data_IF_354089077807
#
_entry.id   IF_354089077807
#
_cell.length_a   1.000
_cell.length_b   1.000
_cell.length_c   1.000
_cell.angle_alpha   90.00
_cell.angle_beta   90.00
_cell.angle_gamma   90.00
#
_symmetry.space_group_name_H-M   'P 1'
#
loop_
_entity.id
_entity.type
_entity.pdbx_description
1 polymer ?
#
# COMPACT_ATOMS: atom_id res chain seq x y z
N UNK A 1 29.53 9.59 43.93
CA UNK A 1 28.67 10.03 42.93
C UNK A 1 28.85 9.98 41.49
N UNK A 2 28.43 9.38 40.19
CA UNK A 2 28.93 9.61 39.25
C UNK A 2 28.93 8.42 37.99
N UNK A 3 28.01 7.44 37.98
CA UNK A 3 28.21 6.41 36.89
C UNK A 3 26.62 7.00 36.09
N UNK A 4 25.59 7.71 36.21
CA UNK A 4 24.58 8.12 36.44
C UNK A 4 24.61 9.32 35.02
N UNK A 5 25.49 10.02 34.62
CA UNK A 5 25.57 11.07 33.77
C UNK A 5 26.35 10.18 32.56
N UNK A 6 27.46 9.15 32.46
CA UNK A 6 27.83 8.93 30.77
C UNK A 6 27.23 8.06 30.65
N UNK A 7 25.88 7.23 31.19
CA UNK A 7 24.95 6.58 30.64
C UNK A 7 24.07 7.18 29.37
N UNK A 8 23.40 8.70 29.94
CA UNK A 8 22.42 9.87 29.30
C UNK A 8 23.02 10.28 28.30
N UNK A 9 24.68 10.35 28.65
CA UNK A 9 26.07 10.84 27.39
C UNK A 9 25.66 9.97 26.20
N UNK A 10 26.40 8.55 26.17
CA UNK A 10 26.13 7.31 25.62
C UNK A 10 24.68 7.65 24.84
N UNK A 11 23.65 7.22 25.55
CA UNK A 11 22.13 7.19 24.75
C UNK A 11 21.86 8.43 23.76
N UNK A 12 22.16 9.81 24.65
CA UNK A 12 22.13 10.85 23.60
C UNK A 12 23.01 10.85 22.36
N UNK A 13 24.30 10.28 22.43
CA UNK A 13 25.18 10.24 21.26
C UNK A 13 24.75 9.40 19.73
N UNK A 14 23.98 8.18 20.79
CA UNK A 14 23.25 7.49 19.75
C UNK A 14 22.63 7.72 18.77
N UNK A 15 21.05 8.35 19.83
CA UNK A 15 20.02 8.90 18.79
C UNK A 15 20.33 9.77 18.32
N UNK A 16 21.65 10.94 18.21
CA UNK A 16 22.23 11.78 17.39
C UNK A 16 22.05 11.14 15.77
N UNK A 17 23.33 9.95 16.12
CA UNK A 17 23.30 9.15 15.08
C UNK A 17 22.53 8.33 14.33
N UNK A 18 21.97 8.26 14.83
CA UNK A 18 20.55 7.08 14.71
C UNK A 18 19.65 8.15 13.63
N UNK A 19 19.05 9.36 13.93
CA UNK A 19 18.64 10.74 13.62
C UNK A 19 19.13 11.18 11.94
N UNK A 20 20.50 11.35 11.91
CA UNK A 20 21.67 11.64 11.08
C UNK A 20 21.54 10.46 9.82
N UNK A 21 21.09 9.36 10.47
CA UNK A 21 21.51 8.39 9.43
C UNK A 21 19.65 7.68 8.64
N UNK A 22 18.83 8.93 9.47
CA UNK A 22 17.18 8.52 9.22
C UNK A 22 17.41 9.66 7.80
N UNK A 23 17.97 10.57 8.29
CA UNK A 23 17.49 11.78 7.56
C UNK A 23 18.40 11.73 6.17
N UNK A 24 20.02 11.31 6.12
CA UNK A 24 20.61 10.82 5.56
C UNK A 24 19.49 9.79 4.40
N UNK A 25 19.16 8.53 4.89
CA UNK A 25 18.07 8.09 3.89
C UNK A 25 17.03 8.32 3.51
N UNK A 26 16.50 9.55 3.81
CA UNK A 26 15.40 10.56 3.28
C UNK A 26 15.66 11.21 2.10
N UNK A 27 16.73 11.75 2.10
CA UNK A 27 17.52 12.77 0.93
C UNK A 27 17.78 11.46 -0.23
N UNK A 28 18.37 10.46 0.22
CA UNK A 28 18.32 9.46 -0.78
C UNK A 28 17.33 8.92 -1.74
N UNK A 29 16.44 8.41 -0.51
CA UNK A 29 15.20 8.46 -1.54
C UNK A 29 14.57 9.35 -2.09
N UNK A 30 14.10 10.54 -1.74
CA UNK A 30 14.10 11.99 -1.91
C UNK A 30 14.96 11.85 -3.65
N UNK A 31 16.22 12.24 -3.92
CA UNK A 31 16.35 12.08 -5.11
C UNK A 31 16.38 10.96 -5.91
N UNK A 32 15.99 9.19 -5.72
CA UNK A 32 15.42 7.95 -6.15
C UNK A 32 14.27 8.65 -6.60
N UNK A 33 13.23 9.08 -6.16
CA UNK A 33 11.68 9.45 -6.36
C UNK A 33 12.04 10.27 -7.46
N UNK A 34 12.76 11.56 -7.13
CA UNK A 34 13.23 12.37 -8.32
C UNK A 34 13.24 11.69 -9.27
N UNK A 35 14.06 11.15 -9.77
CA UNK A 35 15.06 10.30 -10.75
C UNK A 35 13.99 9.32 -11.34
N UNK A 36 12.89 8.66 -10.76
CA UNK A 36 11.72 7.54 -11.08
C UNK A 36 10.45 8.88 -11.73
N UNK A 37 10.56 9.76 -11.17
CA UNK A 37 9.50 10.42 -11.46
C UNK A 37 10.15 11.55 -12.94
N UNK A 38 10.94 11.50 -12.95
CA UNK A 38 11.42 12.11 -14.21
C UNK A 38 11.31 10.91 -15.53
N UNK A 39 12.14 9.82 -15.07
CA UNK A 39 12.05 8.71 -15.84
C UNK A 39 10.97 8.07 -16.37
N UNK A 40 9.75 7.89 -15.32
CA UNK A 40 8.27 7.88 -16.08
C UNK A 40 7.29 8.67 -16.49
N UNK A 41 7.94 10.34 -16.39
CA UNK A 41 7.27 10.96 -17.36
C UNK A 41 7.76 11.44 -18.70
N UNK A 42 9.04 11.11 -18.82
CA UNK A 42 9.23 10.64 -20.46
C UNK A 42 7.87 10.15 -21.24
N UNK A 43 7.72 11.18 -22.25
CA UNK A 43 6.60 10.91 -23.24
C UNK A 43 6.72 10.49 -24.44
N UNK A 44 6.95 9.01 -24.55
CA UNK A 44 8.06 7.93 -25.34
C UNK A 44 6.89 8.34 -27.05
N UNK A 45 7.07 8.79 -27.38
CA UNK A 45 6.64 9.90 -29.06
C UNK A 45 6.74 8.32 -30.35
N UNK A 46 7.27 7.43 -29.62
CA UNK A 46 7.51 6.54 -30.52
C UNK A 46 7.39 5.20 -29.76
N UNK A 47 6.37 4.53 -29.79
CA UNK A 47 5.79 2.89 -29.59
C UNK A 47 6.48 1.83 -29.81
N UNK A 48 8.05 1.76 -29.66
CA UNK A 48 8.68 0.51 -30.11
C UNK A 48 8.73 0.03 -28.97
N UNK A 49 7.69 -1.10 -28.44
CA UNK A 49 8.03 -2.35 -27.79
C UNK A 49 9.49 -2.61 -26.74
N UNK A 50 10.54 -2.37 -27.69
CA UNK A 50 12.07 -2.65 -27.06
C UNK A 50 12.38 -1.39 -26.31
N UNK A 51 12.09 -0.09 -26.46
CA UNK A 51 12.32 1.16 -26.04
C UNK A 51 11.37 0.99 -24.70
N UNK A 52 10.27 0.57 -24.80
CA UNK A 52 9.58 0.38 -23.32
C UNK A 52 9.77 -0.49 -22.21
N UNK A 53 10.44 -1.66 -22.85
CA UNK A 53 11.29 -2.78 -22.14
C UNK A 53 12.58 -2.56 -21.76
N UNK A 54 13.60 -1.44 -22.27
CA UNK A 54 14.47 -0.98 -21.24
C UNK A 54 14.08 -0.03 -20.53
N UNK A 55 13.38 0.95 -21.13
CA UNK A 55 13.03 1.71 -20.04
C UNK A 55 12.33 1.06 -18.49
N UNK A 56 11.31 0.18 -18.57
CA UNK A 56 10.84 -0.95 -17.47
C UNK A 56 11.97 -1.28 -16.70
N UNK A 57 12.79 -1.87 -17.35
CA UNK A 57 14.07 -2.37 -16.17
C UNK A 57 15.20 -1.01 -15.46
N UNK A 58 14.82 -0.21 -16.17
CA UNK A 58 15.34 0.79 -15.52
C UNK A 58 14.75 1.46 -14.45
N UNK A 59 13.49 1.92 -14.81
CA UNK A 59 12.46 1.76 -13.39
C UNK A 59 12.45 0.98 -12.59
N UNK A 60 13.07 -0.34 -13.09
CA UNK A 60 12.64 -1.54 -12.13
C UNK A 60 13.67 -1.65 -10.92
N UNK A 61 14.94 -0.79 -12.01
CA UNK A 61 16.26 -1.06 -11.15
C UNK A 61 16.19 0.25 -9.87
N UNK A 62 15.79 1.26 -10.27
CA UNK A 62 15.24 2.52 -9.17
C UNK A 62 14.52 1.90 -8.32
N UNK A 63 13.54 1.15 -8.45
CA UNK A 63 12.64 0.74 -7.05
C UNK A 63 13.06 -0.14 -6.87
N UNK A 64 14.54 -0.78 -7.12
CA UNK A 64 15.22 -2.35 -5.93
C UNK A 64 15.83 -1.41 -5.39
N UNK A 65 16.49 -0.24 -5.56
CA UNK A 65 17.06 0.70 -5.09
C UNK A 65 16.57 1.39 -3.72
N UNK A 66 15.24 2.02 -4.46
CA UNK A 66 14.14 2.41 -3.06
C UNK A 66 13.76 1.00 -2.03
N UNK A 67 13.39 -0.11 -2.34
CA UNK A 67 13.10 -0.88 -1.72
C UNK A 67 14.37 -1.43 -0.52
N UNK A 68 15.47 -1.60 -0.97
CA UNK A 68 16.27 -1.46 -0.44
C UNK A 68 16.81 -0.53 0.78
N UNK A 69 16.30 0.67 0.59
CA UNK A 69 16.70 1.85 1.48
C UNK A 69 15.51 1.94 2.89
N UNK A 70 14.56 1.46 2.03
CA UNK A 70 12.94 1.49 2.81
C UNK A 70 12.54 0.30 3.49
N UNK A 71 13.37 -1.15 3.34
CA UNK A 71 13.19 -2.16 4.12
C UNK A 71 13.47 -2.03 6.14
N UNK A 72 14.19 -1.38 6.39
CA UNK A 72 14.25 -1.03 7.52
C UNK A 72 13.10 -0.39 8.33
N UNK A 73 12.63 0.97 7.58
CA UNK A 73 11.80 1.54 7.59
C UNK A 73 10.14 0.91 7.73
N UNK A 74 10.13 -0.42 6.83
CA UNK A 74 9.12 -1.28 5.97
C UNK A 74 8.88 -1.90 7.82
N UNK A 75 8.15 -1.55 8.97
CA UNK A 75 7.91 -2.21 10.40
C UNK A 75 6.77 -3.53 9.54
N UNK A 76 7.09 -4.43 8.87
CA UNK A 76 6.34 -5.42 9.49
C UNK A 76 6.08 -5.54 10.50
N UNK A 77 4.51 -4.79 11.00
CA UNK A 77 3.97 -5.26 12.17
C UNK A 77 3.71 -6.62 11.87
N UNK A 78 4.10 -8.00 13.17
CA UNK A 78 3.97 -9.12 12.90
C UNK A 78 2.31 -9.20 12.67
N UNK A 79 1.64 -9.07 11.65
CA UNK A 79 0.71 -9.40 11.39
C UNK A 79 0.10 -10.51 11.48
N UNK A 80 -0.67 -10.90 12.32
CA UNK A 80 -0.73 -12.44 12.96
C UNK A 80 -1.52 -12.94 11.40
N UNK A 81 -1.08 -13.84 11.51
CA UNK A 81 -1.70 -15.33 10.20
C UNK A 81 -2.95 -14.90 9.76
N UNK A 82 -3.33 -14.39 8.85
CA UNK A 82 -4.97 -13.79 8.40
C UNK A 82 -6.15 -15.00 9.13
N UNK A 83 -5.43 -16.09 9.24
CA UNK A 83 -6.75 -17.34 9.79
C UNK A 83 -7.03 -17.02 11.53
N UNK A 84 -5.69 -16.42 12.14
CA UNK A 84 -6.13 -15.82 13.46
C UNK A 84 -7.17 -14.45 13.44
N UNK A 85 -7.08 -14.02 12.51
CA UNK A 85 -8.24 -12.94 12.57
C UNK A 85 -9.19 -13.09 12.11
N UNK A 86 -9.98 -14.27 11.42
CA UNK A 86 -11.27 -14.33 11.17
C UNK A 86 -12.52 -13.95 12.37
N UNK A 87 -11.97 -14.95 13.69
CA UNK A 87 -12.81 -14.76 14.33
C UNK A 87 -12.87 -13.06 14.66
N UNK A 88 -12.31 -12.41 14.81
CA UNK A 88 -12.45 -11.13 14.65
C UNK A 88 -12.83 -10.28 13.94
N UNK A 89 -13.11 -10.57 12.83
CA UNK A 89 -13.96 -10.15 11.46
C UNK A 89 -15.35 -10.55 11.80
N UNK A 90 -15.76 -12.19 12.05
CA UNK A 90 -16.86 -12.13 12.51
C UNK A 90 -17.76 -11.74 13.18
N UNK A 91 -17.07 -11.52 14.24
CA UNK A 91 -17.60 -10.69 15.39
C UNK A 91 -18.14 -9.31 14.70
N UNK A 92 -16.83 -8.49 14.54
CA UNK A 92 -17.15 -7.31 13.47
C UNK A 92 -18.21 -6.72 12.61
N UNK A 93 -18.51 -7.91 11.62
CA UNK A 93 -19.58 -7.68 10.94
C UNK A 93 -21.31 -8.37 11.52
N UNK A 94 -21.28 -9.07 12.71
CA UNK A 94 -22.34 -9.46 13.38
C UNK A 94 -22.30 -7.96 14.63
N UNK A 95 -21.78 -7.60 14.79
CA UNK A 95 -21.71 -6.19 15.72
C UNK A 95 -22.59 -5.41 14.99
N UNK A 96 -22.19 -5.02 13.82
CA UNK A 96 -22.56 -4.06 12.63
C UNK A 96 -23.80 -4.53 12.31
N UNK A 97 -24.34 -5.82 12.43
CA UNK A 97 -25.79 -6.65 11.97
C UNK A 97 -25.80 -6.14 10.18
N UNK A 98 -24.26 -6.92 10.05
CA UNK A 98 -24.18 -7.60 8.79
C UNK A 98 -24.99 -9.12 8.80
N UNK A 99 -25.11 -9.81 7.74
CA UNK A 99 -26.25 -10.70 7.74
C UNK A 99 -25.09 -11.97 6.88
N UNK A 100 -25.04 -12.98 7.19
CA UNK A 100 -24.58 -14.20 6.37
C UNK A 100 -25.03 -15.73 6.98
N UNK A 101 -26.24 -16.17 6.54
CA UNK A 101 -26.38 -17.55 7.05
C UNK A 101 -26.28 -18.27 5.92
N UNK A 102 -25.61 -19.47 6.54
CA UNK A 102 -24.97 -20.89 5.85
C UNK A 102 -24.15 -20.83 4.70
N UNK A 103 -23.25 -19.80 5.14
CA UNK A 103 -21.65 -19.70 4.92
C UNK A 103 -21.07 -19.56 6.09
N UNK A 104 -19.63 -19.92 5.41
CA UNK A 104 -18.59 -19.25 6.18
C UNK A 104 -17.07 -18.85 5.28
N UNK A 105 -16.31 -18.91 6.08
CA UNK A 105 -15.09 -18.63 5.64
C UNK A 105 -14.49 -19.78 5.20
N UNK A 106 -13.84 -20.20 4.41
CA UNK A 106 -13.17 -21.65 3.93
C UNK A 106 -11.78 -21.11 3.29
N UNK A 107 -10.44 -22.22 3.60
CA UNK A 107 -9.26 -22.04 2.42
C UNK A 107 -9.67 -22.75 1.53
N UNK A 108 -8.88 -22.50 -0.01
CA UNK A 108 -9.24 -23.30 -1.01
C UNK A 108 -8.13 -23.50 -1.99
N UNK A 109 -7.78 -24.35 -2.19
CA UNK A 109 -5.90 -24.69 -2.74
C UNK A 109 -6.39 -23.87 -4.06
N UNK A 110 -5.05 -23.26 -4.28
CA UNK A 110 -5.31 -21.95 -5.78
C UNK A 110 -5.90 -20.69 -5.45
N UNK A 111 -6.80 -20.68 -4.61
CA UNK A 111 -7.76 -19.06 -4.49
C UNK A 111 -7.30 -18.54 -2.68
N UNK A 112 -6.75 -19.33 -1.83
CA UNK A 112 -6.46 -19.18 -0.41
C UNK A 112 -8.37 -19.12 0.32
N UNK A 113 -8.36 -17.61 0.88
CA UNK A 113 -9.73 -17.34 1.80
C UNK A 113 -10.72 -17.49 0.54
N UNK A 114 -12.24 -17.99 0.83
CA UNK A 114 -12.91 -17.99 0.18
C UNK A 114 -14.38 -18.10 0.79
N UNK A 115 -15.43 -18.06 0.24
CA UNK A 115 -16.71 -18.39 0.91
C UNK A 115 -17.13 -19.62 0.83
N UNK A 116 -17.45 -20.53 1.41
CA UNK A 116 -17.84 -21.80 1.72
C UNK A 116 -19.46 -22.08 1.95
N UNK A 117 -20.14 -22.70 1.12
CA UNK A 117 -21.60 -22.82 1.36
C UNK A 117 -21.78 -23.80 2.51
N UNK A 118 -22.90 -23.73 3.36
CA UNK A 118 -23.08 -24.65 4.35
C UNK A 118 -24.28 -25.21 4.55
N UNK A 119 -25.00 -25.09 3.65
CA UNK A 119 -26.20 -24.85 2.63
C UNK A 119 -26.52 -25.21 2.05
N UNK A 120 -27.74 -25.89 1.39
CA UNK A 120 -27.76 -25.77 -0.10
C UNK A 120 -28.80 -23.70 -0.14
N UNK A 121 -28.68 -23.28 -1.19
CA UNK A 121 -28.96 -21.87 -2.10
C UNK A 121 -29.65 -22.15 -2.68
N UNK A 122 -31.10 -22.12 -3.35
CA UNK A 122 -31.34 -22.04 -4.63
C UNK A 122 -30.87 -20.43 -5.55
N UNK A 123 -30.83 -20.90 -6.27
CA UNK A 123 -30.64 -19.69 -7.67
C UNK A 123 -31.62 -18.45 -7.25
N UNK A 124 -30.45 -17.23 -6.75
CA UNK A 124 -31.70 -15.55 -6.38
C UNK A 124 -31.88 -15.67 -4.72
N UNK A 125 -31.38 -16.72 -4.32
CA UNK A 125 -31.61 -16.70 -3.06
C UNK A 125 -30.48 -15.21 -2.23
N UNK A 126 -30.70 -14.35 -1.23
CA UNK A 126 -30.31 -13.63 -0.18
C UNK A 126 -29.11 -14.73 0.11
N UNK A 127 -27.58 -14.57 -0.03
CA UNK A 127 -27.09 -15.04 0.40
C UNK A 127 -25.99 -14.34 1.64
N UNK A 128 -26.19 -12.78 1.63
CA UNK A 128 -25.17 -12.13 2.61
C UNK A 128 -25.72 -10.31 2.24
N UNK A 129 -25.67 -9.30 3.46
CA UNK A 129 -26.46 -8.43 3.41
C UNK A 129 -24.98 -7.68 4.24
N UNK A 130 -24.09 -6.75 3.59
CA UNK A 130 -23.12 -5.97 3.71
C UNK A 130 -23.68 -4.36 4.25
N UNK A 131 -23.86 -3.59 5.49
CA UNK A 131 -24.66 -2.28 5.57
C UNK A 131 -23.36 -1.32 5.21
N UNK A 132 -23.88 -0.43 4.31
CA UNK A 132 -22.40 0.41 3.91
C UNK A 132 -21.72 1.13 5.03
N UNK A 133 -22.20 1.47 6.13
CA UNK A 133 -20.82 1.57 7.23
C UNK A 133 -19.63 0.93 7.67
N UNK A 134 -19.90 -0.50 7.01
CA UNK A 134 -18.83 -1.46 7.03
C UNK A 134 -17.79 -0.99 5.88
N UNK A 135 -18.53 -0.92 4.69
CA UNK A 135 -18.01 0.04 3.76
C UNK A 135 -16.61 0.66 3.77
N UNK A 136 -15.34 0.73 3.35
CA UNK A 136 -14.33 1.64 3.32
C UNK A 136 -14.21 2.25 2.18
N UNK A 137 -14.69 3.63 1.90
CA UNK A 137 -15.28 4.28 0.76
C UNK A 137 -14.31 5.89 0.59
N UNK A 138 -14.92 6.03 -0.44
CA UNK A 138 -13.84 7.48 -0.70
C UNK A 138 -14.84 8.22 0.14
N UNK A 139 -15.95 8.33 0.55
CA UNK A 139 -16.19 9.63 1.00
C UNK A 139 -15.54 9.28 2.74
N UNK A 140 -15.41 8.35 3.16
CA UNK A 140 -14.55 8.18 4.77
C UNK A 140 -13.22 8.55 4.62
N UNK A 141 -12.88 8.60 2.92
CA UNK A 141 -11.46 9.34 3.19
C UNK A 141 -11.83 10.86 3.04
N UNK A 142 -13.39 11.59 2.83
CA UNK A 142 -13.10 12.72 2.64
C UNK A 142 -13.77 13.55 3.88
N UNK A 143 -13.84 12.35 4.79
CA UNK A 143 -14.43 13.13 6.22
C UNK A 143 -13.47 12.50 6.94
N UNK A 144 -12.33 12.48 6.66
CA UNK A 144 -11.21 11.94 7.38
C UNK A 144 -9.94 12.97 7.47
N UNK A 145 -8.62 12.62 8.62
CA UNK A 145 -7.72 13.44 7.75
C UNK A 145 -6.74 13.47 6.88
N UNK A 146 -7.49 12.63 5.83
CA UNK A 146 -7.05 12.96 4.56
C UNK A 146 -7.50 14.40 4.03
N UNK A 147 -8.69 14.57 4.23
CA UNK A 147 -9.22 15.30 3.33
C UNK A 147 -8.49 16.73 3.30
N UNK A 148 -7.83 17.52 4.07
CA UNK A 148 -6.90 18.31 3.44
C UNK A 148 -6.36 18.48 2.32
N UNK A 149 -5.80 17.17 2.70
CA UNK A 149 -4.79 16.92 1.48
C UNK A 149 -5.66 16.51 0.06
N UNK A 150 -6.77 15.71 -0.09
CA UNK A 150 -7.50 15.83 -1.15
C UNK A 150 -8.08 16.91 -1.70
N UNK A 151 -8.16 18.06 -0.85
CA UNK A 151 -8.75 19.08 -1.37
C UNK A 151 -7.56 20.04 -2.21
N UNK A 152 -6.13 19.81 -1.86
CA UNK A 152 -5.28 20.47 -2.22
C UNK A 152 -4.35 19.53 -3.58
N UNK A 153 -4.29 18.59 -3.92
CA UNK A 153 -4.06 17.60 -4.94
C UNK A 153 -4.97 17.24 -5.91
N UNK A 154 -4.42 17.73 -7.06
CA UNK A 154 -5.47 17.34 -8.38
C UNK A 154 -5.46 15.92 -8.42
N UNK A 155 -4.38 15.04 -8.13
CA UNK A 155 -4.68 13.90 -8.46
C UNK A 155 -5.84 12.58 -7.68
N UNK A 156 -5.32 13.35 -6.27
CA UNK A 156 -6.68 12.59 -5.12
C UNK A 156 -8.08 12.98 -5.72
N UNK A 157 -8.51 14.40 -6.03
CA UNK A 157 -9.70 14.94 -6.37
C UNK A 157 -10.05 14.00 -7.37
N UNK A 158 -9.36 13.52 -8.55
CA UNK A 158 -9.75 13.15 -9.71
C UNK A 158 -9.49 11.47 -9.68
N UNK A 159 -8.56 11.12 -9.08
CA UNK A 159 -8.54 9.24 -9.10
C UNK A 159 -9.03 9.07 -7.73
N UNK A 160 -9.91 8.66 -7.72
CA UNK A 160 -10.94 8.06 -6.10
C UNK A 160 -10.01 6.90 -5.37
N UNK A 161 -9.84 5.98 -6.63
CA UNK A 161 -8.82 4.54 -6.23
C UNK A 161 -7.77 5.08 -5.53
N UNK A 162 -7.16 5.95 -6.26
CA UNK A 162 -5.25 6.24 -5.25
C UNK A 162 -6.15 7.16 -3.95
N UNK A 163 -7.00 8.10 -3.89
CA UNK A 163 -7.50 8.22 -2.35
C UNK A 163 -8.00 7.62 -1.50
N UNK A 164 -8.46 6.34 -1.89
CA UNK A 164 -9.03 4.78 -1.49
C UNK A 164 -7.83 4.00 -1.13
N UNK A 165 -6.53 4.27 -1.61
CA UNK A 165 -5.19 3.41 -1.39
C UNK A 165 -4.53 4.09 -0.07
N UNK A 166 -4.53 5.77 -0.36
CA UNK A 166 -3.98 5.88 0.88
C UNK A 166 -4.47 6.37 1.84
N UNK A 167 -6.09 6.41 1.61
CA UNK A 167 -6.88 5.77 3.15
C UNK A 167 -6.77 4.32 3.62
N UNK A 168 -6.72 3.21 3.14
CA UNK A 168 -6.58 2.29 3.25
C UNK A 168 -5.16 2.02 4.14
N UNK A 169 -4.44 3.13 3.78
CA UNK A 169 -3.00 3.21 4.35
C UNK A 169 -2.75 3.62 5.11
N UNK A 170 -3.52 4.66 5.76
CA UNK A 170 -3.68 5.49 6.97
C UNK A 170 -4.21 4.51 8.12
N UNK A 171 -5.22 3.98 7.49
CA UNK A 171 -6.38 3.10 8.54
C UNK A 171 -5.63 1.65 8.64
N UNK A 172 -5.10 0.92 7.69
CA UNK A 172 -3.91 -0.14 8.75
C UNK A 172 -3.00 0.32 9.62
N UNK A 173 -2.53 1.62 9.71
CA UNK A 173 -1.40 1.48 10.85
C UNK A 173 -2.44 2.59 11.53
N UNK A 174 -3.71 2.63 11.93
CA UNK A 174 -3.76 3.18 13.36
C UNK A 174 -4.86 2.20 14.10
N UNK A 175 -3.87 1.67 14.74
CA UNK A 175 -4.44 0.99 15.68
C UNK A 175 -5.94 0.60 16.37
N UNK A 176 -6.79 2.13 16.29
CA UNK A 176 -8.30 2.42 16.72
C UNK A 176 -8.86 2.60 15.42
N UNK A 177 -8.49 1.80 14.29
CA UNK A 177 -9.34 1.58 12.60
C UNK A 177 -10.67 0.96 13.28
N UNK A 178 -12.02 1.72 12.76
CA UNK A 178 -13.01 0.93 12.70
C UNK A 178 -12.82 0.15 12.14
N UNK A 179 -11.74 -0.13 10.86
CA UNK A 179 -11.79 -0.93 9.58
C UNK A 179 -10.67 -1.69 9.89
N UNK A 180 -10.26 -2.06 11.09
CA UNK A 180 -8.85 -2.60 11.54
C UNK A 180 -9.40 -4.36 11.62
N UNK A 181 -10.34 -5.27 11.91
CA UNK A 181 -11.14 -6.61 11.52
C UNK A 181 -10.62 -6.44 10.08
N UNK A 182 -11.36 -5.72 9.11
CA UNK A 182 -11.22 -6.18 7.58
C UNK A 182 -9.73 -6.44 7.09
N UNK A 183 -9.03 -5.02 7.39
CA UNK A 183 -7.56 -4.88 7.49
C UNK A 183 -6.74 -6.22 7.73
N UNK A 184 -7.16 -6.35 8.93
CA UNK A 184 -6.55 -7.79 9.18
C UNK A 184 -6.59 -9.27 8.34
N UNK A 185 -7.66 -8.89 7.96
CA UNK A 185 -7.68 -10.44 6.66
C UNK A 185 -7.43 -10.25 5.42
N UNK A 186 -7.04 -8.87 4.79
CA UNK A 186 -6.67 -9.35 3.62
C UNK A 186 -5.46 -9.32 3.17
N UNK A 187 -5.14 -9.85 2.08
CA UNK A 187 -3.82 -10.80 1.87
C UNK A 187 -3.11 -9.72 1.80
N UNK A 188 -1.66 -10.40 2.48
CA UNK A 188 -0.63 -9.30 2.59
C UNK A 188 0.78 -9.51 1.00
N UNK A 189 0.16 -9.91 -0.22
CA UNK A 189 0.40 -10.37 -1.16
C UNK A 189 -0.53 -10.18 -2.52
N UNK A 190 0.12 -10.03 -3.25
CA UNK A 190 -1.37 -9.84 -4.45
C UNK A 190 -0.47 -10.71 -5.89
N UNK A 191 -1.43 -11.26 -6.69
CA UNK A 191 -0.82 -11.70 -7.87
C UNK A 191 -0.71 -10.70 -9.25
N UNK A 192 -0.92 -9.60 -8.66
CA UNK A 192 -0.95 -8.12 -9.76
C UNK A 192 0.76 -8.29 -10.44
N UNK A 193 0.85 -7.78 -11.37
CA UNK A 193 1.84 -7.20 -12.77
C UNK A 193 2.94 -6.68 -11.27
N UNK A 194 2.68 -5.98 -10.11
CA UNK A 194 3.83 -5.30 -9.56
C UNK A 194 4.16 -6.30 -8.72
N UNK A 195 3.90 -8.01 -8.60
CA UNK A 195 4.46 -8.65 -7.98
C UNK A 195 5.14 -10.06 -8.44
N UNK A 196 5.30 -9.69 -9.94
CA UNK A 196 5.95 -10.70 -10.97
C UNK A 196 7.51 -10.15 -11.17
N UNK A 197 7.95 -11.24 -11.44
CA UNK A 197 9.94 -10.80 -11.52
C UNK A 197 10.10 -10.30 -12.86
N UNK A 198 10.96 -10.04 -13.32
CA UNK A 198 11.15 -9.48 -14.54
C UNK A 198 11.02 -10.74 -15.60
N UNK A 199 11.53 -12.02 -15.09
CA UNK A 199 11.45 -13.45 -15.94
C UNK A 199 9.47 -13.54 -16.22
N UNK A 200 9.29 -14.01 -15.19
CA UNK A 200 7.30 -13.40 -15.22
C UNK A 200 7.04 -12.52 -16.19
N UNK A 201 7.11 -11.51 -15.63
CA UNK A 201 6.66 -10.28 -17.31
C UNK A 201 7.12 -10.75 -18.53
N UNK A 202 8.29 -10.76 -18.86
CA UNK A 202 8.79 -11.41 -19.74
C UNK A 202 8.14 -12.54 -20.56
N UNK A 203 7.06 -13.40 -19.55
CA UNK A 203 6.84 -14.34 -20.28
C UNK A 203 5.40 -13.88 -20.87
N UNK A 204 4.30 -12.40 -20.82
CA UNK A 204 3.69 -12.17 -21.07
C UNK A 204 3.83 -11.87 -22.68
N UNK A 205 5.24 -12.06 -23.53
CA UNK A 205 5.54 -11.73 -24.65
C UNK A 205 5.20 -13.13 -25.88
N UNK A 206 4.85 -12.47 -27.10
CA UNK A 206 4.82 -10.73 -27.57
C UNK A 206 3.17 -10.24 -27.37
N UNK A 207 2.49 -11.15 -26.05
CA UNK A 207 0.78 -10.33 -26.34
C UNK A 207 0.77 -8.99 -26.05
N UNK A 208 -0.35 -8.65 -25.92
CA UNK A 208 -0.56 -7.05 -25.95
C UNK A 208 -0.81 -6.88 -24.39
N UNK A 209 -1.26 -8.04 -23.68
CA UNK A 209 -0.96 -8.39 -21.88
C UNK A 209 0.05 -7.04 -21.41
N UNK A 210 1.86 -8.18 -21.95
CA UNK A 210 2.82 -7.14 -22.06
C UNK A 210 3.09 -5.69 -21.88
N UNK A 211 1.99 -4.90 -22.66
CA UNK A 211 2.43 -3.53 -22.89
C UNK A 211 1.57 -3.04 -22.00
N UNK A 212 0.67 -3.46 -21.63
CA UNK A 212 -0.35 -2.74 -20.44
C UNK A 212 -0.22 -3.01 -19.37
N UNK A 213 0.84 -4.37 -19.09
CA UNK A 213 1.34 -4.51 -17.85
C UNK A 213 2.92 -3.52 -17.53
N UNK A 214 3.23 -3.13 -18.68
CA UNK A 214 4.75 -2.35 -18.88
C UNK A 214 4.14 -0.57 -18.28
N UNK A 215 3.14 -0.55 -18.87
CA UNK A 215 2.23 0.81 -18.55
C UNK A 215 1.66 0.98 -17.05
N UNK A 216 0.91 0.01 -16.48
CA UNK A 216 0.02 0.00 -15.85
C UNK A 216 1.49 -0.06 -14.25
N UNK A 217 3.05 -0.88 -14.76
CA UNK A 217 3.62 -0.26 -13.85
C UNK A 217 4.25 0.93 -13.58
N UNK A 218 4.52 1.30 -15.20
CA UNK A 218 5.21 2.64 -15.13
C UNK A 218 4.33 3.80 -14.17
N UNK A 219 2.79 3.60 -14.24
CA UNK A 219 1.92 4.31 -14.02
C UNK A 219 2.23 4.50 -12.40
N UNK A 220 2.21 3.30 -11.95
CA UNK A 220 1.68 3.03 -10.03
C UNK A 220 3.23 3.94 -10.20
N UNK A 221 4.63 3.38 -10.62
CA UNK A 221 5.92 3.78 -10.36
C UNK A 221 5.66 5.47 -10.28
N UNK A 222 5.09 6.26 -11.30
CA UNK A 222 4.71 7.45 -11.33
C UNK A 222 4.20 8.41 -10.55
N UNK A 223 2.77 7.53 -9.98
CA UNK A 223 2.57 7.87 -9.00
C UNK A 223 2.92 7.72 -7.48
N UNK A 224 3.93 6.79 -7.14
CA UNK A 224 4.44 6.35 -5.93
C UNK A 224 5.38 7.89 -5.92
N UNK A 225 6.03 8.12 -6.86
CA UNK A 225 7.20 9.29 -6.80
C UNK A 225 6.95 10.71 -6.41
N UNK A 226 5.76 10.71 -7.44
CA UNK A 226 4.62 12.49 -7.37
C UNK A 226 4.00 12.01 -5.71
N UNK A 227 3.92 11.11 -4.88
CA UNK A 227 3.17 11.29 -3.64
C UNK A 227 4.49 11.07 -2.51
N UNK A 228 5.48 10.60 -2.86
CA UNK A 228 6.95 10.62 -1.99
C UNK A 228 6.96 12.03 -1.54
N UNK A 229 7.01 12.78 -2.88
CA UNK A 229 8.01 13.93 -2.96
C UNK A 229 6.38 15.03 -2.60
N UNK A 230 5.15 14.95 -2.80
CA UNK A 230 4.74 15.60 -2.05
C UNK A 230 4.52 15.89 -0.31
N UNK A 231 4.27 14.32 0.20
CA UNK A 231 4.26 14.21 1.43
C UNK A 231 5.37 14.66 2.15
N UNK A 232 6.58 14.73 1.51
CA UNK A 232 8.26 15.35 2.04
C UNK A 232 8.23 16.73 1.88
N UNK A 233 7.06 17.09 0.95
CA UNK A 233 7.38 18.81 0.89
C UNK A 233 6.15 19.95 1.10
N UNK A 234 5.07 19.17 1.35
CA UNK A 234 4.23 19.40 2.26
C UNK A 234 3.73 19.86 3.70
N UNK A 235 3.57 20.88 3.76
CA UNK A 235 3.08 21.15 5.84
C UNK A 235 1.79 21.08 6.60
N UNK A 236 1.65 19.64 5.52
CA UNK A 236 -0.15 19.71 5.91
C UNK A 236 0.30 18.39 7.45
N UNK A 237 -0.78 18.38 8.25
CA UNK A 237 -0.86 17.29 9.45
C UNK A 237 -0.84 15.39 9.11
N UNK A 238 -1.62 15.11 8.20
CA UNK A 238 -1.72 14.12 7.99
C UNK A 238 -0.76 13.64 6.93
N UNK A 239 -0.10 14.18 6.40
CA UNK A 239 1.17 13.66 5.38
C UNK A 239 2.14 13.66 6.93
N UNK A 240 2.46 13.62 7.77
CA UNK A 240 3.85 13.67 8.85
C UNK A 240 3.09 11.99 9.21
N UNK A 241 1.94 11.78 9.42
CA UNK A 241 1.65 9.85 9.38
C UNK A 241 1.84 9.91 8.15
N UNK A 242 2.24 9.80 7.11
CA UNK A 242 2.08 9.47 5.73
C UNK A 242 3.80 9.16 5.90
N UNK A 243 4.57 9.93 6.01
CA UNK A 243 5.89 9.81 5.78
C UNK A 243 6.94 8.86 6.73
N UNK A 244 5.97 8.32 7.73
CA UNK A 244 6.63 7.35 8.43
C UNK A 244 6.11 6.20 7.35
N UNK A 245 4.81 5.79 6.94
CA UNK A 245 4.57 4.53 6.21
C UNK A 245 4.32 4.82 4.82
N UNK A 246 4.35 5.51 3.98
CA UNK A 246 4.54 5.52 2.99
C UNK A 246 5.79 4.82 2.16
N UNK A 247 5.71 4.11 2.09
CA UNK A 247 6.63 2.69 1.68
C UNK A 247 6.40 2.60 -0.36
N UNK A 248 7.22 2.11 -0.83
CA UNK A 248 6.86 1.55 -2.43
C UNK A 248 5.98 0.29 -2.12
N UNK A 249 6.84 -0.41 -1.02
CA UNK A 249 5.77 -1.76 -1.00
C UNK A 249 4.51 -1.98 0.21
N UNK A 250 4.34 -0.75 0.55
CA UNK A 250 2.63 -0.10 0.82
C UNK A 250 1.97 0.27 0.41
N UNK A 251 2.91 1.53 -0.73
CA UNK A 251 1.79 1.47 -2.09
C UNK A 251 1.41 0.26 -2.92
N UNK A 252 2.15 -0.56 -3.74
CA UNK A 252 1.92 -1.45 -4.83
C UNK A 252 0.94 -2.35 -3.98
#
# INVERSE_FOLDING_TARGET
MGKKSQSKLSSKKNANRENNRIVQKRKELAILADKLLRLTSIITQVSNIGNSWELHKQIEAVIKEILIIEAPFNIKTKQNPRHLNIENFLKWLNENVATFEGVEIGEFEGYEFGLKATKNFKEGSLLLTVPSKLMLTVQNAKESELSDFISVDPLLQNMPNITLSLFLLLEKNNPDSFWKPYIDILPEKYSTILYFTAEELAELRPSPAFESALKLYKSIARQYAYFYNKIHTSNIPVLKNLQEIFTFDNYR
#
